data_IF_278687870288
#
_entry.id   IF_278687870288
#
_cell.length_a   1.000
_cell.length_b   1.000
_cell.length_c   1.000
_cell.angle_alpha   90.00
_cell.angle_beta   90.00
_cell.angle_gamma   90.00
#
_symmetry.space_group_name_H-M   'P 1'
#
loop_
_entity.id
_entity.type
_entity.pdbx_description
1 polymer ?
#
# COMPACT_ATOMS: atom_id res chain seq x y z
N UNK A 1 -77.37 4.43 37.64
CA UNK A 1 -77.54 5.10 36.35
C UNK A 1 -77.03 4.92 35.55
N UNK A 2 -77.07 4.00 34.77
CA UNK A 2 -77.61 3.51 33.49
C UNK A 2 -77.29 4.64 32.45
N UNK A 3 -76.32 3.20 31.50
CA UNK A 3 -76.58 3.94 30.14
C UNK A 3 -77.30 4.99 29.09
N UNK A 4 -76.35 5.24 28.08
CA UNK A 4 -77.00 4.79 26.67
C UNK A 4 -75.66 5.32 25.98
N UNK A 5 -75.89 4.67 24.59
CA UNK A 5 -74.79 4.40 23.45
C UNK A 5 -75.45 4.92 22.53
N UNK A 6 -74.34 6.19 21.93
CA UNK A 6 -74.85 6.39 20.42
C UNK A 6 -73.56 6.56 19.87
N UNK A 7 -73.80 5.48 18.59
CA UNK A 7 -72.29 5.43 17.65
C UNK A 7 -72.46 6.17 16.89
N UNK A 8 -71.88 7.32 16.34
CA UNK A 8 -71.61 8.36 14.74
C UNK A 8 -70.46 7.86 14.26
N UNK A 9 -70.31 7.39 13.17
CA UNK A 9 -69.47 7.40 11.69
C UNK A 9 -69.27 9.07 11.30
N UNK A 10 -68.50 9.23 11.26
CA UNK A 10 -68.08 10.76 10.55
C UNK A 10 -66.35 10.26 9.93
N UNK A 11 -66.49 10.21 8.61
CA UNK A 11 -65.04 9.82 7.88
C UNK A 11 -63.92 10.80 7.97
N UNK A 12 -62.85 10.36 7.96
CA UNK A 12 -61.54 11.41 7.43
C UNK A 12 -61.15 10.64 6.94
N UNK A 13 -60.72 11.17 5.42
CA UNK A 13 -60.05 11.13 4.20
C UNK A 13 -58.62 11.85 4.17
N UNK A 14 -57.91 10.67 5.46
CA UNK A 14 -56.46 11.23 5.68
C UNK A 14 -55.51 11.09 4.45
N UNK A 15 -55.50 12.29 3.42
CA UNK A 15 -54.33 12.21 2.90
C UNK A 15 -52.97 11.60 3.08
N UNK A 16 -52.63 10.67 2.29
CA UNK A 16 -51.06 10.34 1.54
C UNK A 16 -50.51 11.01 1.28
N UNK A 17 -49.45 12.13 2.48
CA UNK A 17 -49.14 13.31 1.70
C UNK A 17 -47.89 11.88 1.57
N UNK A 18 -47.34 11.51 0.53
CA UNK A 18 -46.61 11.16 -0.13
C UNK A 18 -45.10 12.19 0.39
N UNK A 19 -44.42 11.91 1.29
CA UNK A 19 -43.29 12.81 1.79
C UNK A 19 -41.91 12.36 0.67
N UNK A 20 -42.17 13.07 -0.20
CA UNK A 20 -40.62 12.89 -2.00
C UNK A 20 -39.98 13.32 -0.40
N UNK A 21 -39.00 12.72 0.26
CA UNK A 21 -37.64 12.87 1.05
C UNK A 21 -37.05 12.86 -0.21
N UNK A 22 -36.47 14.18 -0.63
CA UNK A 22 -35.54 14.55 -1.90
C UNK A 22 -34.39 14.58 -0.96
N UNK A 23 -33.40 12.86 -1.52
CA UNK A 23 -31.86 13.03 -1.55
C UNK A 23 -31.33 14.00 -1.81
N UNK A 24 -30.84 15.00 -1.15
CA UNK A 24 -29.84 15.70 -1.91
C UNK A 24 -28.54 14.54 -1.84
N UNK A 25 -28.80 14.36 -3.03
CA UNK A 25 -27.26 14.03 -3.45
C UNK A 25 -26.18 14.59 -3.33
N UNK A 26 -25.50 15.01 -2.54
CA UNK A 26 -24.33 15.90 -2.37
C UNK A 26 -22.92 15.14 -2.77
N UNK A 27 -22.76 15.35 -3.62
CA UNK A 27 -21.24 14.97 -4.09
C UNK A 27 -20.53 14.42 -2.82
N UNK A 28 -19.85 13.23 -2.40
CA UNK A 28 -18.96 13.09 -1.53
C UNK A 28 -17.75 14.20 -1.60
N UNK A 29 -17.32 14.60 -0.01
CA UNK A 29 -16.29 15.15 -0.08
C UNK A 29 -14.72 14.46 -0.43
N UNK A 30 -14.06 15.23 -1.05
CA UNK A 30 -12.47 14.55 -1.36
C UNK A 30 -11.67 13.91 -0.39
N UNK A 31 -12.44 14.58 1.09
CA UNK A 31 -11.51 13.61 2.07
C UNK A 31 -12.64 12.30 2.68
N UNK A 32 -14.12 12.33 2.58
CA UNK A 32 -15.08 11.41 2.50
C UNK A 32 -14.26 9.94 0.97
N UNK A 33 -13.85 10.92 -0.15
CA UNK A 33 -13.40 9.68 -0.96
C UNK A 33 -12.08 9.06 -0.79
N UNK A 34 -10.97 10.05 -0.10
CA UNK A 34 -9.83 9.47 0.02
C UNK A 34 -10.08 8.51 1.34
N UNK A 35 -10.91 8.19 2.31
CA UNK A 35 -11.22 8.21 3.35
C UNK A 35 -11.70 6.28 3.44
N UNK A 36 -11.90 6.15 1.94
CA UNK A 36 -11.99 4.80 1.63
C UNK A 36 -10.43 3.91 1.28
N UNK A 37 -10.60 2.93 2.17
CA UNK A 37 -9.02 2.16 1.78
C UNK A 37 -9.30 1.54 0.20
N UNK A 38 -8.11 1.47 -0.37
CA UNK A 38 -7.83 1.49 -1.68
C UNK A 38 -6.30 -0.10 -1.73
N UNK A 39 -6.61 -0.75 -1.87
CA UNK A 39 -5.95 -1.61 -2.09
C UNK A 39 -5.41 -2.04 -3.82
N UNK A 40 -3.68 -1.87 -3.50
CA UNK A 40 -2.76 -1.96 -4.63
C UNK A 40 -1.55 -3.19 -4.39
N UNK A 41 -1.02 -3.05 -5.57
CA UNK A 41 0.36 -3.81 -5.62
C UNK A 41 0.64 -5.11 -5.36
N UNK A 42 -1.15 -6.30 -5.40
CA UNK A 42 -0.45 -7.85 -4.85
C UNK A 42 0.18 -8.23 -5.59
N UNK A 43 0.58 -9.42 -4.62
CA UNK A 43 1.56 -10.15 -4.90
C UNK A 43 1.57 -11.64 -4.37
N UNK A 44 1.65 -12.61 -4.98
CA UNK A 44 1.55 -14.31 -4.05
C UNK A 44 3.01 -15.18 -4.09
N UNK A 45 3.13 -15.78 -3.14
CA UNK A 45 3.92 -16.74 -2.88
C UNK A 45 3.89 -17.98 -2.07
N UNK A 46 4.15 -19.19 -2.20
CA UNK A 46 4.20 -20.05 -1.45
C UNK A 46 2.82 -20.28 -0.75
N UNK A 47 1.95 -19.86 -0.84
CA UNK A 47 0.25 -20.05 -0.17
C UNK A 47 0.58 -18.79 0.77
N UNK A 48 0.66 -17.76 0.32
CA UNK A 48 0.95 -15.94 1.10
C UNK A 48 1.02 -15.28 0.18
N UNK A 49 0.19 -14.23 0.09
CA UNK A 49 -0.50 -13.16 -0.69
C UNK A 49 0.34 -11.79 0.27
N UNK A 50 0.57 -10.87 -0.08
CA UNK A 50 1.02 -9.75 0.04
C UNK A 50 0.30 -8.20 -0.79
N UNK A 51 -0.05 -7.02 0.05
CA UNK A 51 -0.94 -6.02 -1.00
C UNK A 51 -0.56 -4.62 0.07
N UNK A 52 -0.79 -3.70 -0.53
CA UNK A 52 -0.98 -2.51 -0.45
C UNK A 52 -2.39 -2.59 0.02
N UNK A 53 -2.23 -0.83 1.09
CA UNK A 53 -3.29 -0.37 1.50
C UNK A 53 -3.02 1.39 1.55
N UNK A 54 -3.98 1.39 1.05
CA UNK A 54 -4.05 3.59 1.25
C UNK A 54 -5.05 3.52 1.86
N UNK A 55 -5.01 4.83 2.40
CA UNK A 55 -6.21 5.11 3.79
C UNK A 55 -6.28 6.45 3.75
N UNK A 56 -6.98 7.68 3.44
CA UNK A 56 -6.90 8.89 3.47
C UNK A 56 -5.02 9.48 3.60
N UNK A 57 -4.34 9.09 2.69
CA UNK A 57 -2.73 9.19 2.63
C UNK A 57 -1.82 8.36 3.41
N UNK A 58 -2.56 7.36 4.49
CA UNK A 58 -1.40 6.88 5.08
C UNK A 58 -1.50 5.48 4.18
N UNK A 59 -0.28 4.97 4.28
CA UNK A 59 0.37 3.37 3.64
C UNK A 59 0.77 2.39 4.40
N UNK A 60 -0.05 1.40 4.09
CA UNK A 60 0.44 0.47 5.10
C UNK A 60 0.60 -1.23 3.84
N UNK A 61 1.76 -2.18 4.46
CA UNK A 61 1.84 -3.60 3.35
C UNK A 61 1.42 -4.53 4.40
N UNK A 62 0.73 -5.17 3.68
CA UNK A 62 -0.44 -6.34 4.32
C UNK A 62 -0.27 -8.11 4.14
N UNK A 63 -0.26 -8.74 4.57
CA UNK A 63 0.05 -10.02 3.98
C UNK A 63 -0.76 -10.97 5.11
N UNK A 64 -1.27 -11.99 4.09
CA UNK A 64 -2.35 -13.17 4.69
C UNK A 64 -1.69 -14.34 4.17
N UNK A 65 -1.79 -15.96 5.20
CA UNK A 65 -1.26 -16.84 4.34
C UNK A 65 -2.73 -17.67 4.44
N UNK A 66 -2.06 -18.75 4.33
CA UNK A 66 -2.80 -20.17 3.80
C UNK A 66 -2.77 -20.99 5.48
N UNK A 67 -4.01 -21.63 6.09
CA UNK A 67 -5.19 -22.06 5.06
C UNK A 67 -6.09 -20.40 5.82
N UNK A 68 -6.36 -20.01 6.92
CA UNK A 68 -7.21 -18.92 7.56
C UNK A 68 -7.00 -17.35 6.46
N UNK A 69 -5.46 -17.04 5.81
CA UNK A 69 -5.62 -15.72 5.07
C UNK A 69 -5.68 -14.45 5.72
N UNK A 70 -5.69 -15.01 7.64
CA UNK A 70 -5.86 -13.64 8.58
C UNK A 70 -4.91 -12.70 8.36
N UNK A 71 -5.39 -11.52 7.97
CA UNK A 71 -4.66 -10.11 7.08
C UNK A 71 -3.95 -9.46 8.42
N UNK A 72 -2.30 -9.44 8.35
CA UNK A 72 -1.51 -8.67 9.54
C UNK A 72 -1.07 -7.58 8.36
N UNK A 73 -1.11 -6.62 8.85
CA UNK A 73 -0.17 -5.21 8.86
C UNK A 73 1.20 -5.77 9.10
N UNK A 74 2.48 -5.42 8.24
CA UNK A 74 3.45 -5.76 8.41
C UNK A 74 4.45 -4.34 8.34
N UNK A 75 4.52 -3.50 7.87
CA UNK A 75 4.52 -1.99 7.39
C UNK A 75 3.52 -0.90 7.62
N UNK A 76 3.41 0.21 8.46
CA UNK A 76 2.93 1.29 8.51
C UNK A 76 3.48 2.64 8.44
N UNK A 77 2.62 3.09 7.51
CA UNK A 77 3.51 5.12 7.19
C UNK A 77 1.99 5.66 7.42
N UNK A 78 2.24 6.68 8.16
CA UNK A 78 1.14 6.49 9.04
C UNK A 78 1.04 8.12 8.01
N UNK A 79 1.58 9.22 8.16
CA UNK A 79 1.71 10.20 7.52
C UNK A 79 1.43 10.59 5.57
N UNK A 80 0.44 10.83 5.68
CA UNK A 80 0.90 11.57 3.74
C UNK A 80 1.66 12.35 3.37
N UNK A 81 3.35 11.56 3.30
CA UNK A 81 4.24 12.27 2.66
C UNK A 81 4.02 12.14 1.45
N UNK A 82 3.31 12.03 0.47
CA UNK A 82 3.54 11.57 -0.89
C UNK A 82 4.20 10.99 -1.40
N UNK A 83 4.67 10.12 -0.37
CA UNK A 83 5.44 8.98 -1.14
C UNK A 83 4.54 7.63 -1.17
N UNK A 84 4.57 6.87 -2.22
CA UNK A 84 3.59 5.32 -2.54
C UNK A 84 4.83 4.16 -2.21
N UNK A 85 4.15 3.00 -2.13
CA UNK A 85 4.51 1.68 -2.01
C UNK A 85 4.64 0.96 -2.95
N UNK A 86 5.48 0.82 -3.73
CA UNK A 86 5.69 0.50 -4.79
C UNK A 86 6.56 -1.25 -4.93
N UNK A 87 6.13 -2.10 -5.88
CA UNK A 87 7.46 -3.07 -6.74
C UNK A 87 6.98 -3.96 -5.31
N UNK A 88 6.07 -4.03 -5.03
CA UNK A 88 5.89 -5.21 -3.43
C UNK A 88 6.35 -6.58 -4.17
N UNK A 89 7.07 -7.06 -3.21
CA UNK A 89 7.37 -8.76 -3.94
C UNK A 89 7.62 -9.83 -2.66
N UNK A 90 6.95 -10.33 -2.70
CA UNK A 90 7.70 -12.08 -2.06
C UNK A 90 8.89 -12.66 -2.61
N UNK A 91 9.42 -13.23 -1.32
CA UNK A 91 10.68 -14.49 -1.76
C UNK A 91 9.64 -15.64 -2.26
N UNK A 92 10.31 -16.50 -3.09
CA UNK A 92 9.80 -17.73 -3.84
C UNK A 92 8.93 -18.45 -2.57
N UNK A 93 9.09 -18.74 -1.83
CA UNK A 93 8.99 -19.13 0.30
C UNK A 93 7.70 -18.54 0.72
N UNK A 94 7.96 -17.45 0.26
CA UNK A 94 6.58 -16.11 1.08
C UNK A 94 7.40 -15.66 2.13
N UNK A 95 9.04 -16.12 2.85
CA UNK A 95 9.03 -15.55 3.88
C UNK A 95 9.49 -14.31 4.47
N UNK A 96 10.17 -13.57 3.36
CA UNK A 96 10.66 -12.50 2.91
C UNK A 96 9.97 -11.45 1.87
N UNK A 97 9.79 -10.27 2.30
CA UNK A 97 9.26 -9.21 1.08
C UNK A 97 9.83 -8.11 1.08
N UNK A 98 10.01 -7.55 0.16
CA UNK A 98 10.72 -6.36 -0.34
C UNK A 98 9.80 -5.50 -1.14
N UNK A 99 10.16 -3.95 -1.28
CA UNK A 99 9.21 -3.25 -1.57
C UNK A 99 10.12 -1.41 -1.36
N UNK A 100 9.82 -0.59 -3.05
CA UNK A 100 10.11 0.73 -3.05
C UNK A 100 8.98 0.86 -2.13
N UNK A 101 9.77 2.49 -1.76
CA UNK A 101 9.19 4.29 -1.09
C UNK A 101 9.94 5.00 -1.54
N UNK A 102 8.78 5.46 -2.71
CA UNK A 102 9.20 6.75 -3.59
C UNK A 102 8.01 7.58 -3.89
N UNK A 103 8.46 8.98 -4.24
CA UNK A 103 7.89 9.63 -5.01
C UNK A 103 7.42 9.59 -6.75
N UNK A 104 6.62 9.98 -7.21
CA UNK A 104 6.28 9.63 -8.72
C UNK A 104 7.11 11.25 -8.76
N UNK A 105 8.18 10.79 -9.99
CA UNK A 105 9.14 11.86 -10.43
C UNK A 105 8.56 13.12 -11.20
N UNK A 106 8.66 14.27 -11.03
CA UNK A 106 8.60 15.22 -11.66
C UNK A 106 8.74 15.42 -13.13
N UNK A 107 8.24 16.37 -13.98
CA UNK A 107 8.74 16.33 -15.44
C UNK A 107 10.12 17.10 -15.22
N UNK A 108 11.13 16.16 -15.70
CA UNK A 108 12.50 16.63 -15.66
C UNK A 108 13.25 15.39 -14.92
N UNK A 109 12.66 14.29 -14.54
CA UNK A 109 13.01 13.53 -13.45
C UNK A 109 13.55 13.72 -12.01
N UNK A 110 13.71 14.81 -11.21
CA UNK A 110 13.53 14.85 -9.85
C UNK A 110 12.59 14.26 -8.91
N UNK A 111 12.58 13.51 -8.13
CA UNK A 111 11.97 13.10 -7.33
C UNK A 111 11.31 14.62 -6.27
N UNK A 112 9.68 14.58 -5.89
CA UNK A 112 9.09 15.99 -5.50
C UNK A 112 9.53 15.85 -3.88
N UNK A 113 10.09 16.89 -3.12
CA UNK A 113 10.19 17.07 -2.28
C UNK A 113 8.96 17.45 -1.43
N UNK A 114 7.97 16.88 -1.30
CA UNK A 114 6.56 16.89 -0.65
C UNK A 114 7.15 17.46 0.67
N UNK A 115 7.60 16.58 1.74
CA UNK A 115 8.00 16.46 3.26
C UNK A 115 9.34 17.98 3.52
N UNK A 116 9.72 18.46 2.48
CA UNK A 116 10.70 19.75 2.44
C UNK A 116 11.62 19.32 3.49
N UNK A 117 12.11 18.28 2.82
CA UNK A 117 13.24 17.66 3.73
C UNK A 117 14.78 18.41 3.09
N UNK A 118 15.80 18.64 3.71
CA UNK A 118 17.17 19.59 3.87
C UNK A 118 17.70 18.52 2.61
N UNK A 119 17.50 17.15 2.63
CA UNK A 119 18.28 15.83 1.74
C UNK A 119 17.69 15.72 0.68
N UNK A 120 16.47 16.20 0.16
CA UNK A 120 15.41 15.95 -0.82
C UNK A 120 15.01 14.43 -0.56
N UNK A 121 13.79 14.31 -1.49
CA UNK A 121 13.48 12.91 -1.12
C UNK A 121 13.93 11.56 -1.71
N UNK A 122 14.33 11.29 -0.71
CA UNK A 122 14.90 9.56 -0.81
C UNK A 122 14.18 8.58 -1.35
N UNK A 123 14.92 7.77 -2.52
CA UNK A 123 13.79 6.30 -3.14
C UNK A 123 14.36 5.87 -2.28
N UNK A 124 13.89 4.87 -1.70
CA UNK A 124 14.03 4.27 -0.04
C UNK A 124 13.55 2.46 -0.81
N UNK A 125 14.34 1.68 0.07
CA UNK A 125 14.06 0.28 -0.67
C UNK A 125 14.01 -0.06 0.89
N UNK A 126 12.83 -1.09 1.58
CA UNK A 126 12.40 -1.32 2.28
C UNK A 126 12.27 -3.27 2.80
N UNK A 127 13.18 -4.21 2.85
CA UNK A 127 12.59 -5.12 3.06
C UNK A 127 13.03 -6.14 4.77
N UNK A 128 12.76 -7.15 4.27
CA UNK A 128 13.10 -8.38 5.62
C UNK A 128 11.84 -9.40 5.58
N UNK A 129 12.35 -9.84 7.37
CA UNK A 129 11.08 -11.10 6.98
C UNK A 129 9.85 -10.90 7.29
N UNK A 130 9.24 -11.41 6.90
CA UNK A 130 7.26 -11.11 7.04
C UNK A 130 6.99 -11.46 8.33
N UNK A 131 7.96 -11.95 9.37
CA UNK A 131 7.54 -12.49 10.75
C UNK A 131 8.05 -11.22 11.10
N UNK A 132 8.74 -10.06 10.68
CA UNK A 132 9.03 -8.66 11.64
C UNK A 132 8.71 -7.33 10.69
N UNK A 133 8.52 -6.36 11.37
CA UNK A 133 8.58 -5.06 10.38
C UNK A 133 9.94 -5.05 9.24
N UNK A 134 9.47 -4.96 8.35
CA UNK A 134 10.69 -4.67 7.04
C UNK A 134 11.70 -3.42 7.60
N UNK A 135 12.50 -3.44 7.31
CA UNK A 135 13.74 -1.90 7.21
C UNK A 135 14.27 -1.42 6.40
N UNK A 136 14.20 -0.14 6.09
CA UNK A 136 15.17 0.15 5.05
C UNK A 136 16.37 -0.35 4.84
N UNK A 137 17.31 -1.25 4.06
CA UNK A 137 17.84 -1.40 3.41
C UNK A 137 18.62 -0.88 2.91
N UNK A 138 18.53 -0.10 2.03
CA UNK A 138 19.22 0.64 0.74
C UNK A 138 18.60 1.82 0.32
N UNK A 139 19.10 3.22 -0.09
CA UNK A 139 18.58 4.49 -1.23
C UNK A 139 18.49 4.02 -2.30
N UNK A 140 17.57 3.70 -3.44
CA UNK A 140 17.49 3.15 -4.63
C UNK A 140 16.10 3.29 -5.00
N UNK A 141 15.84 2.00 -6.37
CA UNK A 141 14.51 2.17 -7.14
C UNK A 141 15.29 -0.01 -7.39
N UNK A 142 13.84 -0.23 -8.00
CA UNK A 142 13.49 -1.24 -8.63
C UNK A 142 14.12 -2.36 -7.91
N UNK A 143 13.76 -2.76 -7.08
CA UNK A 143 14.04 -3.78 -5.74
C UNK A 143 13.64 -5.10 -6.45
N UNK A 144 14.99 -6.30 -6.62
CA UNK A 144 14.46 -7.30 -6.99
C UNK A 144 14.34 -8.55 -5.69
N UNK A 145 13.93 -9.03 -5.30
CA UNK A 145 14.03 -10.42 -3.97
C UNK A 145 14.55 -11.55 -5.50
N UNK A 146 15.89 -11.78 -4.97
CA UNK A 146 16.03 -13.25 -5.44
C UNK A 146 15.19 -14.59 -5.06
N UNK A 147 14.60 -15.29 -5.62
CA UNK A 147 13.84 -16.29 -5.53
C UNK A 147 14.46 -17.31 -4.74
N UNK A 148 15.84 -17.82 -4.68
CA UNK A 148 16.31 -19.23 -4.07
C UNK A 148 17.23 -18.27 -3.47
N UNK A 149 17.92 -16.76 -2.94
CA UNK A 149 18.63 -16.54 -1.42
C UNK A 149 18.29 -15.46 -1.06
N UNK A 150 18.56 -15.26 0.03
CA UNK A 150 17.68 -14.08 1.33
C UNK A 150 18.67 -13.26 0.45
N UNK A 151 18.54 -12.98 -0.97
CA UNK A 151 19.23 -11.36 -1.25
C UNK A 151 18.62 -10.62 -1.99
N UNK A 152 19.11 -9.10 -2.09
CA UNK A 152 18.22 -8.12 -2.99
C UNK A 152 18.81 -7.71 -3.71
N UNK A 153 18.65 -7.40 -5.16
CA UNK A 153 19.23 -6.21 -5.69
C UNK A 153 18.37 -5.38 -6.54
N UNK A 154 19.08 -3.97 -6.68
CA UNK A 154 18.48 -3.13 -7.00
C UNK A 154 19.58 -2.24 -8.03
N UNK A 155 18.80 -1.03 -8.53
CA UNK A 155 19.08 0.17 -8.90
C UNK A 155 19.83 1.20 -8.01
N UNK A 156 20.74 1.96 -8.35
CA UNK A 156 21.18 2.74 -7.58
C UNK A 156 22.70 3.91 -8.62
N UNK A 157 21.90 4.90 -9.15
CA UNK A 157 22.64 6.05 -9.90
C UNK A 157 23.64 5.07 -10.86
N UNK A 158 22.52 4.74 -11.86
CA UNK A 158 23.49 3.95 -12.81
C UNK A 158 24.09 2.77 -12.75
N UNK A 159 24.12 1.95 -11.57
CA UNK A 159 24.40 0.55 -11.18
C UNK A 159 23.78 -0.16 -10.43
N UNK A 160 23.86 -1.56 -10.64
CA UNK A 160 23.45 -2.42 -10.03
C UNK A 160 23.95 -2.80 -8.76
N UNK A 161 23.26 -2.95 -7.38
CA UNK A 161 24.00 -3.64 -6.32
C UNK A 161 22.92 -4.65 -5.48
N UNK A 162 23.85 -5.25 -4.84
CA UNK A 162 22.97 -6.51 -3.83
C UNK A 162 23.53 -6.24 -2.63
N UNK A 163 22.47 -6.50 -1.91
CA UNK A 163 22.70 -6.63 -0.36
C UNK A 163 21.82 -7.92 0.04
N UNK A 164 22.64 -8.77 0.96
CA UNK A 164 22.43 -10.01 1.26
C UNK A 164 21.45 -9.58 3.16
N UNK A 165 20.52 -10.03 2.91
CA UNK A 165 19.21 -9.66 3.80
C UNK A 165 19.63 -10.65 5.08
N UNK A 166 20.17 -11.38 5.22
CA UNK A 166 20.32 -12.54 6.26
C UNK A 166 21.27 -11.43 7.32
N UNK A 167 21.99 -10.73 6.92
CA UNK A 167 22.84 -9.84 8.04
C UNK A 167 22.36 -8.73 7.93
N UNK A 168 22.47 -8.88 9.81
CA UNK A 168 22.29 -7.44 10.51
C UNK A 168 21.99 -6.09 9.94
N UNK A 169 23.50 -6.11 9.89
CA UNK A 169 24.28 -4.74 8.78
C UNK A 169 24.94 -5.16 7.46
N UNK A 170 24.02 -5.76 6.86
CA UNK A 170 24.87 -5.83 5.27
C UNK A 170 24.85 -4.34 5.31
N UNK A 171 26.05 -4.51 4.01
CA UNK A 171 26.85 -3.18 3.23
C UNK A 171 26.26 -3.55 1.77
N UNK A 172 25.58 -2.59 1.26
CA UNK A 172 25.25 -2.90 -0.54
C UNK A 172 26.65 -3.11 -1.23
N UNK A 173 26.62 -4.17 -1.97
CA UNK A 173 27.85 -4.27 -3.05
C UNK A 173 27.51 -4.20 -4.58
N UNK A 174 28.15 -3.34 -5.12
CA UNK A 174 28.07 -3.11 -6.60
C UNK A 174 28.00 -4.74 -7.38
N UNK A 175 27.27 -4.45 -8.03
CA UNK A 175 27.63 -5.80 -9.19
C UNK A 175 27.82 -5.04 -10.45
N UNK A 176 27.69 -3.98 -10.95
CA UNK A 176 28.16 -3.76 -12.17
C UNK A 176 27.85 -2.15 -12.37
N UNK A 177 28.47 -1.64 -12.85
CA UNK A 177 28.51 -0.45 -13.18
C UNK A 177 28.17 -0.11 -14.86
N UNK A 178 27.13 0.50 -14.68
CA UNK A 178 26.53 1.29 -16.21
C UNK A 178 26.63 2.29 -16.62
N UNK A 179 26.57 2.78 -18.31
CA UNK A 179 26.57 3.91 -18.41
C UNK A 179 25.11 4.37 -18.61
N UNK A 180 24.40 5.40 -18.33
CA UNK A 180 22.95 5.81 -18.51
C UNK A 180 22.04 5.47 -16.89
N UNK A 181 20.52 5.28 -16.99
CA UNK A 181 19.79 4.33 -15.92
C UNK A 181 20.06 2.99 -16.14
N UNK A 182 20.08 2.25 -15.36
CA UNK A 182 19.42 1.01 -15.02
C UNK A 182 17.98 0.92 -14.23
N UNK A 183 17.11 0.19 -15.36
CA UNK A 183 15.97 -0.19 -14.63
C UNK A 183 15.52 -1.67 -14.82
N UNK A 184 14.67 -1.90 -14.49
CA UNK A 184 13.52 -3.31 -14.59
C UNK A 184 14.88 -4.67 -14.40
N UNK A 185 15.78 -4.68 -13.15
CA UNK A 185 16.10 -5.96 -12.93
C UNK A 185 15.50 -6.89 -12.93
N UNK A 186 16.03 -8.38 -13.01
CA UNK A 186 14.96 -9.55 -13.05
C UNK A 186 15.77 -10.51 -12.86
N UNK A 187 15.62 -11.57 -11.83
CA UNK A 187 16.27 -13.10 -12.02
C UNK A 187 15.50 -14.09 -13.02
N UNK A 188 16.44 -14.54 -13.64
CA UNK A 188 15.88 -15.36 -14.35
C UNK A 188 15.19 -16.62 -13.18
N UNK A 189 14.18 -17.74 -13.77
CA UNK A 189 13.52 -18.54 -13.14
C UNK A 189 14.23 -19.86 -13.13
N UNK A 190 15.41 -20.00 -13.59
CA UNK A 190 16.61 -21.00 -13.50
C UNK A 190 17.77 -21.09 -12.30
#
# INVERSE_FOLDING_TARGET
MALKTISFVCGVAACICAVSAAHADTAPSVAEILGFPHASQLTSANGRIAWVVEQGGARSVWTASVPDFEARRVADFAEDDGKRLSELSLSSDGDYLAFARNSDPLRGGAAPNASDLPTGDLEEIWAGPVSSAPRLVANGTDPVLDPHARRLVFSDHGALYSIDLTKKNATSEAIVSLRGAVHSPAFSSD
#
